data_IF_127309569501
#
_entry.id   IF_127309569501
#
_cell.length_a   1.000
_cell.length_b   1.000
_cell.length_c   1.000
_cell.angle_alpha   90.00
_cell.angle_beta   90.00
_cell.angle_gamma   90.00
#
_symmetry.space_group_name_H-M   'P 1'
#
loop_
_entity.id
_entity.type
_entity.pdbx_description
1 polymer ?
#
# COMPACT_ATOMS: atom_id res chain seq x y z
N UNK A 1 -20.51 14.33 54.69
CA UNK A 1 -21.89 14.84 54.70
C UNK A 1 -21.72 15.69 53.35
N UNK A 2 -22.41 15.45 52.13
CA UNK A 2 -22.81 14.26 51.39
C UNK A 2 -21.59 14.16 50.25
N UNK A 3 -21.23 12.65 49.56
CA UNK A 3 -21.08 12.81 48.14
C UNK A 3 -22.22 12.27 47.68
N UNK A 4 -23.27 13.69 47.13
CA UNK A 4 -24.83 13.03 46.65
C UNK A 4 -24.40 12.40 45.11
N UNK A 5 -24.55 11.14 45.06
CA UNK A 5 -24.88 10.66 43.61
C UNK A 5 -25.73 11.04 42.40
N UNK A 6 -25.30 11.17 41.66
CA UNK A 6 -25.48 11.80 39.77
C UNK A 6 -25.32 10.75 39.03
N UNK A 7 -24.84 9.34 39.47
CA UNK A 7 -24.59 8.34 38.58
C UNK A 7 -26.55 8.32 37.63
N UNK A 8 -26.22 9.28 36.51
CA UNK A 8 -27.12 9.31 35.25
C UNK A 8 -27.13 8.72 34.91
N UNK A 9 -27.71 7.42 35.07
CA UNK A 9 -27.47 6.09 34.20
C UNK A 9 -28.12 7.04 32.60
N UNK A 10 -27.20 7.79 31.58
CA UNK A 10 -26.65 7.59 30.87
C UNK A 10 -26.58 6.11 30.08
N UNK A 11 -27.52 5.49 29.73
CA UNK A 11 -27.02 3.97 29.39
C UNK A 11 -26.54 4.34 28.49
N UNK A 12 -25.49 3.15 27.82
CA UNK A 12 -24.92 3.49 26.33
C UNK A 12 -25.82 2.40 25.35
N UNK A 13 -27.26 3.47 25.13
CA UNK A 13 -27.62 2.89 24.14
C UNK A 13 -28.60 3.86 23.21
N UNK A 14 -26.82 4.85 22.69
CA UNK A 14 -27.33 5.60 21.36
C UNK A 14 -27.05 4.53 20.48
N UNK A 15 -27.97 3.72 19.91
CA UNK A 15 -28.10 3.33 18.21
C UNK A 15 -27.83 4.23 17.19
N UNK A 16 -26.29 4.26 16.37
CA UNK A 16 -26.45 5.24 15.40
C UNK A 16 -27.84 5.29 14.58
N UNK A 17 -27.82 6.61 14.24
CA UNK A 17 -29.40 6.49 13.80
C UNK A 17 -28.81 6.15 11.81
N UNK A 18 -29.68 6.19 10.58
CA UNK A 18 -29.37 5.48 9.26
C UNK A 18 -27.91 6.49 8.72
N UNK A 19 -28.16 8.34 9.18
CA UNK A 19 -27.02 8.70 8.66
C UNK A 19 -26.35 8.22 9.08
N UNK A 20 -25.39 8.02 10.39
CA UNK A 20 -24.19 6.98 11.07
C UNK A 20 -23.77 6.31 10.43
N UNK A 21 -25.02 5.27 10.36
CA UNK A 21 -24.18 3.79 9.41
C UNK A 21 -24.21 4.01 8.03
N UNK A 22 -24.97 4.93 7.47
CA UNK A 22 -24.69 5.41 6.21
C UNK A 22 -23.15 6.10 5.76
N UNK A 23 -22.68 6.61 6.43
CA UNK A 23 -21.30 7.53 6.26
C UNK A 23 -20.43 6.34 7.17
N UNK A 24 -20.72 5.66 8.48
CA UNK A 24 -19.72 4.23 8.47
C UNK A 24 -19.94 3.75 7.55
N UNK A 25 -20.60 3.19 6.54
CA UNK A 25 -20.14 2.26 5.18
C UNK A 25 -19.66 2.85 4.11
N UNK A 26 -19.78 4.02 3.94
CA UNK A 26 -19.07 4.76 3.59
C UNK A 26 -17.09 4.91 3.26
N UNK A 27 -17.20 5.61 4.43
CA UNK A 27 -15.76 4.86 5.14
C UNK A 27 -15.15 3.97 4.87
N UNK A 28 -15.92 2.78 5.50
CA UNK A 28 -15.01 1.80 5.44
C UNK A 28 -15.06 1.21 3.57
N UNK A 29 -15.82 1.58 3.03
CA UNK A 29 -15.41 1.12 1.74
C UNK A 29 -14.49 2.32 0.92
N UNK A 30 -14.31 3.44 1.34
CA UNK A 30 -13.20 4.46 0.80
C UNK A 30 -12.07 3.60 1.58
N UNK A 31 -12.28 3.45 2.84
CA UNK A 31 -10.64 2.94 3.64
C UNK A 31 -10.73 1.05 2.62
N UNK A 32 -11.31 0.33 2.28
CA UNK A 32 -11.25 -0.59 1.66
C UNK A 32 -10.56 -0.42 0.59
N UNK A 33 -11.25 0.48 -0.24
CA UNK A 33 -10.33 0.87 -1.99
C UNK A 33 -9.02 1.59 -1.62
N UNK A 34 -8.63 2.25 -0.74
CA UNK A 34 -7.62 2.53 -0.53
C UNK A 34 -6.43 1.68 -0.16
N UNK A 35 -6.69 0.44 0.75
CA UNK A 35 -6.29 -0.19 1.00
C UNK A 35 -6.10 -1.11 0.04
N UNK A 36 -7.14 -1.36 -1.29
CA UNK A 36 -6.58 -2.50 -2.47
C UNK A 36 -5.78 -1.36 -3.36
N UNK A 37 -5.89 -0.53 -3.08
CA UNK A 37 -4.97 0.90 -4.36
C UNK A 37 -3.07 0.93 -3.47
N UNK A 38 -3.38 0.60 -2.61
CA UNK A 38 -2.02 0.94 -1.46
C UNK A 38 -1.26 -0.60 -2.32
N UNK A 39 -1.94 -2.15 -1.82
CA UNK A 39 -1.79 -3.39 -2.40
C UNK A 39 -1.28 -3.35 -3.79
N UNK A 40 -2.41 -2.66 -4.99
CA UNK A 40 -1.70 -2.68 -6.23
C UNK A 40 -0.46 -2.26 -6.46
N UNK A 41 -0.28 -0.91 -5.91
CA UNK A 41 0.81 -0.17 -5.96
C UNK A 41 2.30 -0.93 -5.63
N UNK A 42 2.23 -1.92 -4.24
CA UNK A 42 3.24 -2.48 -3.79
C UNK A 42 3.43 -3.14 -5.08
N UNK A 43 2.89 -4.03 -5.69
CA UNK A 43 2.65 -5.18 -6.28
C UNK A 43 3.56 -4.56 -7.45
N UNK A 44 2.78 -3.53 -7.78
CA UNK A 44 3.59 -3.00 -9.35
C UNK A 44 4.90 -2.44 -9.02
N UNK A 45 5.40 -1.85 -7.89
CA UNK A 45 6.20 -1.14 -7.24
C UNK A 45 7.66 -2.94 -7.67
N UNK A 46 7.72 -3.63 -7.08
CA UNK A 46 7.97 -5.05 -6.70
C UNK A 46 8.21 -5.92 -7.66
N UNK A 47 7.24 -5.49 -8.97
CA UNK A 47 7.32 -5.91 -10.31
C UNK A 47 7.92 -5.30 -11.25
N UNK A 48 8.46 -3.95 -11.10
CA UNK A 48 8.95 -2.76 -11.82
C UNK A 48 10.59 -2.91 -11.20
N UNK A 49 10.73 -3.24 -10.22
CA UNK A 49 12.16 -3.05 -9.41
C UNK A 49 12.90 -4.45 -9.80
N UNK A 50 11.81 -5.70 -10.13
CA UNK A 50 12.60 -6.98 -10.51
C UNK A 50 12.96 -7.01 -12.00
N UNK A 51 12.10 -5.72 -12.63
CA UNK A 51 12.16 -5.40 -14.29
C UNK A 51 13.64 -4.96 -14.02
N UNK A 52 13.51 -3.88 -13.52
CA UNK A 52 14.98 -2.51 -13.64
C UNK A 52 16.18 -4.20 -13.31
N UNK A 53 16.08 -4.39 -12.09
CA UNK A 53 17.31 -5.52 -11.74
C UNK A 53 17.48 -6.16 -12.98
N UNK A 54 16.57 -6.72 -13.42
CA UNK A 54 16.51 -8.01 -15.07
C UNK A 54 17.63 -6.71 -16.03
N UNK A 55 17.17 -6.23 -16.15
CA UNK A 55 17.82 -4.93 -17.38
C UNK A 55 19.18 -4.84 -16.54
N UNK A 56 19.44 -3.93 -15.77
CA UNK A 56 20.73 -3.76 -15.69
C UNK A 56 21.50 -5.15 -15.55
N UNK A 57 21.76 -5.99 -15.37
CA UNK A 57 21.84 -7.32 -15.73
C UNK A 57 22.09 -7.87 -16.98
N UNK A 58 21.06 -7.60 -17.74
CA UNK A 58 21.19 -7.40 -19.22
C UNK A 58 21.92 -6.68 -20.19
N UNK A 59 21.89 -5.40 -19.65
CA UNK A 59 22.59 -4.51 -19.79
C UNK A 59 24.31 -4.83 -19.35
N UNK A 60 24.73 -5.25 -18.52
CA UNK A 60 25.84 -5.32 -17.78
C UNK A 60 26.58 -6.68 -18.56
N UNK A 61 25.88 -7.84 -18.91
CA UNK A 61 26.23 -8.86 -19.84
C UNK A 61 26.58 -8.42 -21.31
N UNK A 62 26.17 -7.16 -21.77
CA UNK A 62 26.07 -6.59 -23.35
C UNK A 62 27.44 -5.84 -23.33
N UNK A 63 27.51 -5.30 -22.27
CA UNK A 63 28.38 -4.88 -22.30
C UNK A 63 30.11 -5.43 -22.31
N UNK A 64 30.07 -6.37 -20.94
CA UNK A 64 31.05 -7.28 -20.95
C UNK A 64 31.41 -7.89 -22.46
N UNK A 65 30.15 -8.78 -22.80
CA UNK A 65 30.20 -9.12 -24.48
C UNK A 65 30.89 -7.93 -25.52
N UNK A 66 30.51 -7.10 -25.59
CA UNK A 66 30.79 -6.13 -26.35
C UNK A 66 32.58 -6.21 -26.43
N UNK A 67 32.96 -5.94 -25.26
CA UNK A 67 34.23 -5.54 -24.15
C UNK A 67 35.26 -6.91 -25.25
N UNK A 68 34.46 -8.13 -25.14
CA UNK A 68 35.35 -9.33 -24.67
C UNK A 68 35.26 -9.60 -26.60
N UNK A 69 34.43 -8.52 -27.65
CA UNK A 69 34.39 -9.29 -28.95
C UNK A 69 35.38 -8.48 -29.78
N UNK A 70 35.24 -6.80 -28.86
CA UNK A 70 36.25 -6.35 -29.36
C UNK A 70 37.64 -6.32 -28.89
N UNK A 71 38.56 -7.10 -27.63
CA UNK A 71 39.21 -7.69 -27.42
C UNK A 71 40.01 -8.74 -28.45
N UNK A 72 39.11 -9.38 -28.89
CA UNK A 72 39.18 -10.88 -30.24
C UNK A 72 39.46 -10.13 -31.48
N UNK A 73 38.78 -8.75 -31.88
CA UNK A 73 38.75 -7.80 -32.96
C UNK A 73 40.22 -7.18 -32.51
N UNK A 74 40.87 -7.20 -31.89
CA UNK A 74 42.04 -6.33 -31.36
C UNK A 74 41.70 -4.25 -31.44
N UNK A 75 40.28 -4.43 -31.11
CA UNK A 75 39.80 -3.01 -31.16
C UNK A 75 40.08 -2.32 -29.71
#
# INVERSE_FOLDING_TARGET
MGFAASLSVVGCTKHPNEEQLRVLEETKQAALSAEQTVEQKRREKADLERQLEQKKRELQQAKDEKEAVKRRLGL
#
